data_IF_112763795685
#
_entry.id   IF_112763795685
#
_cell.length_a   1.000
_cell.length_b   1.000
_cell.length_c   1.000
_cell.angle_alpha   90.00
_cell.angle_beta   90.00
_cell.angle_gamma   90.00
#
_symmetry.space_group_name_H-M   'P 1'
#
loop_
_entity.id
_entity.type
_entity.pdbx_description
1 polymer ?
#
# COMPACT_ATOMS: atom_id res chain seq x y z
N UNK A 1 -33.16 10.94 -9.50
CA UNK A 1 -32.19 12.00 -8.63
C UNK A 1 -30.79 11.06 -8.23
N UNK A 2 -29.68 11.18 -8.36
CA UNK A 2 -29.08 10.20 -8.01
C UNK A 2 -28.35 10.91 -6.36
N UNK A 3 -28.70 9.70 -5.50
CA UNK A 3 -28.47 10.55 -4.18
C UNK A 3 -27.16 10.14 -3.61
N UNK A 4 -26.46 11.16 -2.56
CA UNK A 4 -25.43 11.22 -1.90
C UNK A 4 -24.63 9.34 -2.05
N UNK A 5 -25.43 8.99 -1.50
CA UNK A 5 -24.67 7.17 -1.54
C UNK A 5 -24.32 6.81 -3.26
N UNK A 6 -25.25 6.97 -4.19
CA UNK A 6 -24.82 6.94 -5.30
C UNK A 6 -23.68 7.75 -5.97
N UNK A 7 -23.22 8.97 -5.52
CA UNK A 7 -21.69 9.32 -5.79
C UNK A 7 -21.32 9.10 -5.11
N UNK A 8 -20.79 8.76 -3.52
CA UNK A 8 -19.99 7.96 -3.45
C UNK A 8 -19.35 7.03 -4.06
N UNK A 9 -19.91 5.95 -4.23
CA UNK A 9 -20.01 4.87 -4.52
C UNK A 9 -19.63 4.75 -6.62
N UNK A 10 -20.18 5.61 -7.05
CA UNK A 10 -19.31 5.92 -8.31
C UNK A 10 -17.91 6.54 -8.46
N UNK A 11 -17.59 7.13 -7.47
CA UNK A 11 -16.49 7.90 -7.45
C UNK A 11 -14.86 7.32 -7.69
N UNK A 12 -14.94 7.70 -9.11
CA UNK A 12 -13.54 7.24 -9.99
C UNK A 12 -12.31 8.05 -9.33
N UNK A 13 -12.25 8.98 -8.64
CA UNK A 13 -11.28 9.57 -8.02
C UNK A 13 -10.93 8.81 -6.43
N UNK A 14 -11.85 8.25 -5.79
CA UNK A 14 -12.28 7.53 -4.26
C UNK A 14 -11.22 5.92 -4.82
N UNK A 15 -11.40 5.70 -5.83
CA UNK A 15 -11.27 4.33 -6.65
C UNK A 15 -9.46 4.68 -6.50
N UNK A 16 -9.33 5.87 -7.78
CA UNK A 16 -7.83 6.25 -8.11
C UNK A 16 -7.03 6.76 -6.96
N UNK A 17 -7.73 7.58 -6.16
CA UNK A 17 -6.75 7.81 -4.38
C UNK A 17 -6.32 6.64 -3.58
N UNK A 18 -7.05 5.46 -3.44
CA UNK A 18 -7.08 4.22 -3.06
C UNK A 18 -6.26 3.61 -3.05
N UNK A 19 -6.45 3.20 -4.64
CA UNK A 19 -5.34 2.45 -5.41
C UNK A 19 -3.71 3.02 -5.54
N UNK A 20 -3.82 4.23 -5.60
CA UNK A 20 -2.44 5.17 -5.71
C UNK A 20 -2.03 4.90 -4.10
N UNK A 21 -2.50 5.12 -2.66
CA UNK A 21 -2.20 4.76 -1.58
C UNK A 21 -1.52 4.03 -1.52
N UNK A 22 -2.09 2.50 -1.62
CA UNK A 22 -2.16 1.17 -1.54
C UNK A 22 -0.86 0.41 -2.32
N UNK A 23 -1.08 0.81 -3.93
CA UNK A 23 0.68 0.92 -4.53
C UNK A 23 1.46 1.85 -3.78
N UNK A 24 1.62 2.54 -3.90
CA UNK A 24 2.83 3.59 -2.63
C UNK A 24 3.13 2.63 -1.75
N UNK A 25 2.53 2.26 -0.86
CA UNK A 25 2.71 1.29 0.16
C UNK A 25 3.20 0.21 0.12
N UNK A 26 2.73 -0.56 -0.99
CA UNK A 26 3.13 -1.80 -1.69
C UNK A 26 4.67 -1.88 -2.01
N UNK A 27 5.15 -0.76 -2.64
CA UNK A 27 6.15 -0.28 -3.34
C UNK A 27 7.26 -0.01 -2.12
N UNK A 28 6.62 0.89 -1.13
CA UNK A 28 7.56 0.80 0.05
C UNK A 28 8.08 -0.12 0.90
N UNK A 29 6.83 -1.05 1.11
CA UNK A 29 7.26 -2.35 1.36
C UNK A 29 7.84 -3.56 0.73
N UNK A 30 8.34 -3.33 -0.11
CA UNK A 30 9.33 -4.00 -1.47
C UNK A 30 10.40 -3.61 -0.49
N UNK A 31 10.56 -2.06 -1.29
CA UNK A 31 12.31 -1.84 -1.67
C UNK A 31 12.96 -0.96 -0.34
N UNK A 32 11.81 -0.91 0.48
CA UNK A 32 12.50 0.89 1.86
C UNK A 32 12.17 0.07 2.55
N UNK A 33 12.05 -1.26 3.18
CA UNK A 33 12.31 -1.89 4.46
C UNK A 33 12.63 -3.48 3.77
N UNK A 34 13.64 -4.12 4.92
CA UNK A 34 13.76 -5.34 5.08
C UNK A 34 12.45 -5.75 5.77
N UNK A 35 11.94 -6.56 5.65
CA UNK A 35 10.48 -7.53 6.11
C UNK A 35 10.97 -8.57 6.74
N UNK A 36 11.94 -8.57 6.99
CA UNK A 36 12.41 -9.97 7.45
C UNK A 36 14.07 -9.78 8.43
N UNK A 37 14.45 -8.82 9.49
CA UNK A 37 15.59 -8.81 9.52
C UNK A 37 16.22 -10.29 9.45
N UNK A 38 17.71 -9.53 9.03
CA UNK A 38 18.67 -11.09 8.43
C UNK A 38 19.39 -11.46 9.64
N UNK A 39 19.14 -12.18 9.94
CA UNK A 39 20.06 -12.69 11.44
C UNK A 39 21.81 -12.28 10.67
N UNK A 40 22.52 -11.65 11.89
CA UNK A 40 23.82 -11.36 11.34
C UNK A 40 24.66 -12.80 10.64
N UNK A 41 25.55 -12.19 10.17
CA UNK A 41 26.34 -13.64 9.36
C UNK A 41 27.26 -14.51 10.24
N UNK A 42 26.84 -15.54 10.62
CA UNK A 42 27.27 -16.25 11.96
C UNK A 42 29.19 -16.43 11.70
N UNK A 43 29.77 -16.12 13.11
CA UNK A 43 31.01 -15.38 13.32
C UNK A 43 31.23 -16.69 13.62
N UNK A 44 32.17 -17.63 12.49
CA UNK A 44 33.16 -18.62 12.72
C UNK A 44 34.23 -18.26 13.87
N UNK A 45 33.70 -18.42 15.34
CA UNK A 45 35.05 -19.00 16.57
C UNK A 45 34.42 -20.44 17.07
#
# INVERSE_FOLDING_TARGET
>A
MPTPLDRALSSKNAVLAFTGIVTAAAAWSIWGTDLFPKEEDPTGE
#
